data_IF_146738904283
#
_entry.id   IF_146738904283
#
_cell.length_a   1.000
_cell.length_b   1.000
_cell.length_c   1.000
_cell.angle_alpha   90.00
_cell.angle_beta   90.00
_cell.angle_gamma   90.00
#
_symmetry.space_group_name_H-M   'P 1'
#
loop_
_entity.id
_entity.type
_entity.pdbx_description
1 polymer ?
#
# COMPACT_ATOMS: atom_id res chain seq x y z
N UNK A 1 -7.48 -9.22 -20.20
CA UNK A 1 -8.06 -10.18 -18.96
C UNK A 1 -9.35 -9.65 -17.94
N UNK A 2 -8.82 -7.95 -18.00
CA UNK A 2 -9.46 -7.46 -17.19
C UNK A 2 -10.73 -7.11 -17.63
N UNK A 3 -10.80 -6.95 -19.17
CA UNK A 3 -12.33 -7.20 -19.63
C UNK A 3 -13.66 -8.35 -19.41
N UNK A 4 -12.86 -9.58 -19.08
CA UNK A 4 -14.06 -10.49 -18.30
C UNK A 4 -13.85 -10.57 -16.53
N UNK A 5 -13.37 -9.75 -16.09
CA UNK A 5 -13.99 -9.79 -14.67
C UNK A 5 -15.01 -8.51 -14.33
N UNK A 6 -15.36 -8.78 -13.73
CA UNK A 6 -16.72 -7.95 -12.60
C UNK A 6 -16.09 -6.27 -11.93
N UNK A 7 -15.12 -6.61 -11.11
CA UNK A 7 -13.97 -5.80 -10.49
C UNK A 7 -12.76 -5.70 -10.93
N UNK A 8 -12.23 -4.53 -10.60
CA UNK A 8 -10.62 -4.43 -11.52
C UNK A 8 -9.99 -4.47 -10.14
N UNK A 9 -9.09 -5.23 -9.67
CA UNK A 9 -7.98 -5.75 -8.00
C UNK A 9 -6.86 -5.47 -8.70
N UNK A 10 -6.07 -4.35 -8.05
CA UNK A 10 -4.67 -4.60 -8.57
C UNK A 10 -3.65 -4.61 -7.56
N UNK A 11 -2.57 -4.98 -7.33
CA UNK A 11 -1.57 -4.65 -6.63
C UNK A 11 -0.33 -3.75 -6.54
N UNK A 12 -0.10 -2.41 -6.05
CA UNK A 12 0.79 -1.77 -6.68
C UNK A 12 1.58 -1.33 -5.53
N UNK A 13 2.89 -0.63 -5.42
CA UNK A 13 4.18 -0.58 -4.97
C UNK A 13 4.95 0.98 -4.93
N UNK A 14 3.55 1.67 -5.03
CA UNK A 14 4.29 3.41 -5.80
C UNK A 14 5.42 3.69 -4.18
N UNK A 15 6.31 4.27 -4.52
CA UNK A 15 7.51 4.65 -3.97
C UNK A 15 8.31 3.40 -2.66
N UNK A 16 7.77 2.13 -3.24
CA UNK A 16 8.72 0.91 -3.02
C UNK A 16 9.15 0.18 -3.91
N UNK A 17 8.95 -0.16 -5.20
CA UNK A 17 9.52 -1.10 -6.25
C UNK A 17 9.94 -0.01 -7.18
N UNK A 18 8.93 1.07 -7.56
CA UNK A 18 9.04 2.38 -8.60
C UNK A 18 9.43 3.44 -7.53
N UNK A 19 10.10 4.09 -8.11
CA UNK A 19 10.19 5.75 -7.60
C UNK A 19 10.47 5.62 -5.77
N UNK A 20 11.39 4.95 -5.61
CA UNK A 20 11.96 4.39 -3.99
C UNK A 20 12.16 5.42 -3.73
N UNK A 21 11.39 5.82 -2.25
CA UNK A 21 11.62 6.83 -1.44
C UNK A 21 11.20 7.69 -1.48
N UNK A 22 10.76 7.79 -2.90
CA UNK A 22 9.62 9.01 -3.40
C UNK A 22 8.13 9.17 -3.07
N UNK A 23 8.14 9.17 -1.50
CA UNK A 23 6.69 9.40 -1.09
C UNK A 23 5.90 10.64 -1.72
N UNK A 24 6.13 11.58 -2.08
CA UNK A 24 5.52 12.71 -2.51
C UNK A 24 5.23 12.35 -4.28
N UNK A 25 5.28 11.32 -5.02
CA UNK A 25 5.14 11.09 -5.93
C UNK A 25 3.57 10.24 -5.57
N UNK A 26 3.69 9.52 -4.55
CA UNK A 26 2.44 8.17 -4.46
C UNK A 26 1.09 8.88 -4.77
N UNK A 27 0.39 9.57 -4.19
CA UNK A 27 -0.87 10.43 -4.40
C UNK A 27 -1.26 10.57 -6.17
N UNK A 28 -0.24 11.05 -7.12
CA UNK A 28 -0.47 11.60 -7.93
C UNK A 28 -0.18 9.90 -8.85
N UNK A 29 0.30 9.24 -8.74
CA UNK A 29 0.54 7.96 -9.41
C UNK A 29 -0.64 7.32 -9.32
N UNK A 30 -1.13 7.35 -8.01
CA UNK A 30 -1.92 6.41 -7.77
C UNK A 30 -3.39 6.98 -8.31
N UNK A 31 -3.83 8.51 -8.00
CA UNK A 31 -4.61 8.99 -8.76
C UNK A 31 -5.20 8.80 -10.73
N UNK A 32 -4.05 8.60 -11.07
CA UNK A 32 -3.59 8.37 -12.59
C UNK A 32 -4.01 7.15 -13.10
N UNK A 33 -3.71 6.16 -12.10
CA UNK A 33 -3.68 4.86 -12.34
C UNK A 33 -5.07 4.43 -11.83
N UNK A 34 -5.77 4.51 -10.67
CA UNK A 34 -7.04 4.39 -10.59
C UNK A 34 -7.89 5.18 -11.54
N UNK A 35 -7.70 6.45 -12.06
CA UNK A 35 -8.83 7.03 -12.74
C UNK A 35 -8.21 6.02 -14.10
N UNK A 36 -6.99 5.81 -14.86
CA UNK A 36 -6.67 5.03 -16.03
C UNK A 36 -7.58 3.69 -16.38
N UNK A 37 -7.74 2.83 -15.24
CA UNK A 37 -8.52 1.79 -15.24
C UNK A 37 -10.35 1.84 -15.18
N UNK A 38 -10.26 2.92 -14.21
CA UNK A 38 -11.50 2.99 -14.46
C UNK A 38 -12.23 4.02 -16.08
N UNK A 39 -11.78 4.40 -16.34
CA UNK A 39 -12.02 5.65 -17.92
C UNK A 39 -12.01 4.28 -18.51
N UNK A 40 -10.74 3.31 -18.76
CA UNK A 40 -10.64 2.03 -20.09
C UNK A 40 -11.87 1.14 -19.66
N UNK A 41 -11.88 0.78 -18.80
CA UNK A 41 -13.03 -0.20 -18.89
C UNK A 41 -14.30 -0.33 -18.19
N UNK A 42 -14.71 0.97 -17.28
CA UNK A 42 -15.75 1.22 -16.49
C UNK A 42 -16.18 0.60 -15.98
N UNK A 43 -15.71 0.22 -14.80
CA UNK A 43 -16.09 -1.09 -13.94
C UNK A 43 -14.99 -0.21 -12.25
N UNK A 44 -15.95 -0.72 -11.35
CA UNK A 44 -15.44 -0.53 -9.83
C UNK A 44 -13.68 -0.94 -9.81
N UNK A 45 -12.93 -0.30 -8.95
CA UNK A 45 -11.91 -0.65 -8.82
C UNK A 45 -11.50 -0.81 -7.60
N UNK A 46 -10.51 -2.32 -6.88
CA UNK A 46 -10.36 -2.23 -5.89
C UNK A 46 -8.10 -2.13 -5.72
N UNK A 47 -8.12 -1.21 -4.66
CA UNK A 47 -6.49 -1.33 -4.28
C UNK A 47 -5.88 -2.78 -3.35
N UNK A 48 -6.15 -4.10 -3.86
CA UNK A 48 -5.91 -5.09 -3.61
C UNK A 48 -4.77 -5.61 -2.47
N UNK A 49 -3.56 -4.92 -2.91
CA UNK A 49 -2.11 -4.88 -2.00
C UNK A 49 -1.85 -3.20 -1.99
N UNK A 50 -1.11 -2.52 -1.17
CA UNK A 50 -0.37 -1.69 -0.88
C UNK A 50 0.18 -1.86 0.52
N UNK A 51 2.03 -0.89 0.39
CA UNK A 51 2.51 -0.77 1.89
C UNK A 51 4.04 -0.94 1.45
N UNK A 52 4.93 -1.05 2.40
CA UNK A 52 6.44 -0.87 1.91
C UNK A 52 6.59 -1.77 3.37
N UNK A 53 8.03 -2.01 3.17
CA UNK A 53 8.72 -3.00 4.17
C UNK A 53 8.94 -1.76 5.63
N UNK A 54 8.89 -2.59 6.44
CA UNK A 54 9.33 -1.81 8.06
C UNK A 54 9.68 -2.71 8.86
N UNK A 55 10.69 -2.40 9.32
CA UNK A 55 11.58 -3.57 10.67
C UNK A 55 10.80 -2.74 11.65
N UNK A 56 10.51 -3.70 12.52
CA UNK A 56 9.92 -3.18 13.95
C UNK A 56 11.07 -2.47 14.98
N UNK A 57 10.89 -1.23 15.84
CA UNK A 57 11.81 -0.75 15.85
C UNK A 57 12.95 0.27 15.37
N UNK A 58 12.76 0.59 14.25
CA UNK A 58 13.71 0.51 12.96
C UNK A 58 12.96 2.23 12.66
N UNK A 59 13.65 3.62 13.67
CA UNK A 59 13.40 4.89 13.26
C UNK A 59 14.37 6.02 12.51
N UNK A 60 13.85 6.41 11.76
CA UNK A 60 14.92 7.79 11.49
C UNK A 60 14.06 8.88 10.95
N UNK A 61 14.64 9.80 10.96
CA UNK A 61 14.18 11.26 11.04
C UNK A 61 14.47 11.82 9.65
N UNK A 62 15.40 11.06 8.83
CA UNK A 62 16.05 11.68 7.47
C UNK A 62 15.73 10.29 6.46
N UNK A 63 15.03 9.82 6.49
CA UNK A 63 14.66 8.05 5.66
C UNK A 63 13.25 8.73 5.36
N UNK A 64 13.32 9.27 3.78
CA UNK A 64 11.78 9.54 2.89
C UNK A 64 11.53 8.00 2.67
N UNK A 65 10.28 7.42 3.03
CA UNK A 65 9.63 5.93 2.30
C UNK A 65 9.69 4.81 3.94
N UNK A 66 9.61 5.55 4.69
CA UNK A 66 8.90 4.54 5.59
C UNK A 66 7.43 4.29 5.93
N UNK A 67 6.74 3.03 6.46
CA UNK A 67 5.92 2.35 6.27
C UNK A 67 4.39 3.68 6.32
N UNK A 68 4.78 4.19 7.36
CA UNK A 68 4.01 5.35 8.20
C UNK A 68 3.28 6.23 6.64
N UNK A 69 4.61 7.15 6.37
CA UNK A 69 4.40 7.97 5.36
C UNK A 69 4.33 7.68 4.05
N UNK A 70 4.67 6.42 3.62
CA UNK A 70 4.08 5.69 2.07
C UNK A 70 2.74 5.42 2.37
N UNK A 71 2.08 4.81 3.23
CA UNK A 71 0.54 4.77 3.44
C UNK A 71 -0.38 5.82 3.68
N UNK A 72 0.14 6.99 4.13
CA UNK A 72 -0.48 8.25 4.51
C UNK A 72 -0.66 8.80 3.28
N UNK A 73 0.23 8.63 2.09
CA UNK A 73 -0.37 9.34 1.22
C UNK A 73 -1.10 8.12 -0.03
N UNK A 74 -1.44 7.44 0.54
CA UNK A 74 -2.58 6.69 -0.64
C UNK A 74 -4.11 7.00 0.63
N UNK A 75 -3.97 8.11 1.54
CA UNK A 75 -5.46 7.92 2.15
C UNK A 75 -6.15 9.10 1.46
N UNK A 76 -5.77 10.04 1.21
CA UNK A 76 -6.61 11.18 0.55
C UNK A 76 -7.47 10.91 -1.06
N UNK A 77 -6.18 9.79 -1.73
CA UNK A 77 -6.52 9.59 -3.13
C UNK A 77 -7.67 8.78 -2.87
N UNK A 78 -7.79 7.91 -2.03
CA UNK A 78 -8.48 6.77 -1.69
C UNK A 78 -9.98 7.86 -1.03
N UNK A 79 -9.85 8.66 -0.54
CA UNK A 79 -11.22 9.37 -0.01
C UNK A 79 -11.80 10.42 -1.03
N UNK A 80 -11.32 10.85 -1.47
CA UNK A 80 -11.15 11.36 -3.15
C UNK A 80 -12.48 10.57 -3.95
N UNK A 81 -11.54 9.46 -4.45
CA UNK A 81 -12.17 8.76 -5.87
C UNK A 81 -13.42 7.64 -5.19
N UNK A 82 -13.68 7.39 -3.66
CA UNK A 82 -14.38 6.38 -3.43
C UNK A 82 -16.06 6.73 -3.25
N UNK A 83 -15.65 8.52 -3.71
CA UNK A 83 -17.20 8.86 -4.26
C UNK A 83 -17.43 8.76 -5.60
N UNK A 84 -17.06 8.63 -6.36
CA UNK A 84 -16.45 7.94 -7.67
C UNK A 84 -17.14 6.81 -7.90
N UNK A 85 -15.68 6.25 -8.35
CA UNK A 85 -16.04 4.37 -8.92
C UNK A 85 -14.77 3.44 -7.79
N UNK A 86 -14.13 3.91 -7.18
CA UNK A 86 -13.02 3.62 -5.74
C UNK A 86 -13.82 2.64 -4.91
N UNK A 87 -13.80 1.31 -4.81
CA UNK A 87 -14.81 1.04 -3.78
C UNK A 87 -14.04 -0.37 -3.02
N UNK A 88 -12.82 -0.44 -2.55
CA UNK A 88 -12.13 -0.96 -1.53
C UNK A 88 -10.45 -0.55 -2.15
N UNK A 89 -9.56 -0.93 0.00
CA UNK A 89 -8.97 -0.48 -0.49
C UNK A 89 -7.86 -2.01 0.76
N UNK A 90 -6.55 -2.59 0.57
CA UNK A 90 -6.61 -3.74 1.27
C UNK A 90 -4.79 -3.55 1.16
N UNK A 91 -4.52 -3.54 2.48
CA UNK A 91 -3.46 -2.94 3.07
C UNK A 91 -2.32 -4.01 2.71
N UNK A 92 -1.40 -4.38 2.38
CA UNK A 92 -0.31 -5.52 2.60
C UNK A 92 0.49 -5.10 3.36
N UNK A 93 0.86 -6.15 4.36
CA UNK A 93 0.06 -7.34 4.72
C UNK A 93 -0.65 -6.64 6.13
N UNK A 94 -1.35 -7.95 6.70
CA UNK A 94 -1.44 -8.36 8.13
C UNK A 94 -0.20 -8.30 9.50
N UNK A 95 -0.07 -9.28 9.03
CA UNK A 95 1.23 -9.04 9.48
C UNK A 95 2.47 -9.81 8.83
N UNK A 96 3.81 -9.75 9.71
CA UNK A 96 4.90 -10.15 9.28
C UNK A 96 5.30 -11.69 8.87
N UNK A 97 5.33 -11.97 7.38
CA UNK A 97 5.54 -13.86 7.71
C UNK A 97 6.96 -14.47 6.50
N UNK A 98 7.01 -15.54 6.53
CA UNK A 98 8.64 -15.95 6.17
C UNK A 98 8.09 -16.24 4.98
N UNK A 99 9.03 -16.24 3.71
CA UNK A 99 9.93 -15.94 2.80
C UNK A 99 10.55 -17.53 2.20
N UNK A 100 10.75 -17.76 1.30
CA UNK A 100 12.21 -18.08 1.03
C UNK A 100 12.89 -16.71 1.12
N UNK A 101 14.37 -17.91 1.62
CA UNK A 101 15.72 -16.96 1.72
C UNK A 101 16.29 -16.03 0.14
N UNK A 102 16.44 -15.08 0.04
CA UNK A 102 16.68 -14.16 -0.94
C UNK A 102 17.33 -12.58 -0.35
N UNK A 103 17.73 -11.78 -0.92
CA UNK A 103 19.17 -10.66 -0.18
C UNK A 103 18.08 -9.73 -0.12
N UNK A 104 16.64 -9.68 -0.55
CA UNK A 104 15.84 -8.51 -0.35
C UNK A 104 14.78 -8.66 0.26
N UNK A 105 14.85 -9.50 1.43
CA UNK A 105 13.94 -10.43 2.16
C UNK A 105 14.56 -10.42 3.88
N UNK A 106 14.82 -9.14 4.16
CA UNK A 106 15.60 -9.53 6.43
C UNK A 106 14.44 -10.75 6.70
N UNK A 107 14.87 -11.17 6.89
CA UNK A 107 14.25 -12.35 7.54
C UNK A 107 12.34 -12.84 7.21
N UNK A 108 12.24 -12.94 5.97
CA UNK A 108 10.96 -12.71 5.34
C UNK A 108 10.47 -11.26 5.02
N UNK A 109 9.15 -11.34 4.87
CA UNK A 109 8.55 -10.06 4.52
C UNK A 109 8.12 -9.09 5.57
N UNK A 110 8.27 -8.10 5.72
CA UNK A 110 8.52 -7.05 6.45
C UNK A 110 7.73 -6.00 6.42
N UNK A 111 6.44 -6.38 5.60
CA UNK A 111 5.31 -5.37 5.37
C UNK A 111 3.99 -5.44 5.91
N UNK A 112 4.46 -6.43 7.16
CA UNK A 112 3.43 -6.36 8.13
C UNK A 112 2.72 -4.92 9.08
N UNK A 113 1.96 -4.70 9.11
CA UNK A 113 1.34 -3.50 9.95
C UNK A 113 1.26 -4.39 11.27
N UNK A 114 1.39 -5.42 11.69
CA UNK A 114 2.21 -6.24 12.84
C UNK A 114 3.50 -7.19 12.78
N UNK A 115 4.09 -7.30 14.08
CA UNK A 115 4.99 -8.25 13.90
C UNK A 115 4.55 -9.56 13.78
N UNK A 116 5.28 -10.55 12.99
CA UNK A 116 4.55 -12.05 13.14
C UNK A 116 4.88 -12.74 14.53
N UNK A 117 5.20 -11.75 15.80
CA UNK A 117 4.70 -11.90 16.97
C UNK A 117 3.11 -11.41 17.32
N UNK A 118 2.66 -10.65 16.46
CA UNK A 118 1.23 -9.66 16.45
C UNK A 118 1.56 -8.32 17.26
N UNK A 119 2.45 -8.42 17.42
CA UNK A 119 3.01 -6.43 17.92
C UNK A 119 3.15 -5.68 16.91
N UNK A 120 2.25 -4.37 17.21
CA UNK A 120 1.74 -3.31 16.26
C UNK A 120 3.12 -2.87 16.26
N UNK A 121 3.26 -2.32 14.85
CA UNK A 121 4.33 -1.28 14.23
C UNK A 121 3.13 -0.44 14.39
N UNK A 122 4.08 0.88 14.31
CA UNK A 122 3.58 2.45 14.10
C UNK A 122 2.45 2.73 12.94
N UNK A 123 2.48 1.87 11.77
CA UNK A 123 1.39 1.92 11.34
C UNK A 123 -0.38 1.45 11.41
N UNK A 124 -0.43 0.35 12.29
CA UNK A 124 -0.90 -0.13 13.19
C UNK A 124 -1.70 1.05 13.60
N UNK A 125 -1.07 2.12 14.42
CA UNK A 125 -1.60 3.38 15.03
C UNK A 125 -2.58 3.97 14.02
N UNK A 126 -2.25 4.34 13.32
CA UNK A 126 -2.37 5.72 11.62
C UNK A 126 -3.04 4.45 11.26
N UNK A 127 -3.54 2.80 10.57
CA UNK A 127 -5.17 2.64 10.50
C UNK A 127 -5.88 2.66 11.39
N UNK A 128 -5.57 2.21 12.61
CA UNK A 128 -7.30 2.44 13.63
C UNK A 128 -7.37 3.87 13.46
N UNK A 129 -6.62 5.14 13.25
CA UNK A 129 -7.02 6.43 13.16
C UNK A 129 -7.93 6.67 11.93
N UNK A 130 -7.84 5.55 10.85
CA UNK A 130 -8.48 5.59 9.63
C UNK A 130 -9.71 5.04 9.51
N UNK A 131 -9.54 4.01 10.34
CA UNK A 131 -10.73 2.91 10.51
C UNK A 131 -11.44 3.05 12.26
#
# INVERSE_FOLDING_TARGET
>A
QARLSDVIMFNRYYGWYADFGGTQLISRQLERDLRAFHEKYNKPVIMAEYGADTIAGLHSVGVTGGCVETIQQYFPVFDKLRKEFFVGEMIWNFADFNTAQDAKRVAGNKKGIFTRARQPKAAAFILRQRY
#
